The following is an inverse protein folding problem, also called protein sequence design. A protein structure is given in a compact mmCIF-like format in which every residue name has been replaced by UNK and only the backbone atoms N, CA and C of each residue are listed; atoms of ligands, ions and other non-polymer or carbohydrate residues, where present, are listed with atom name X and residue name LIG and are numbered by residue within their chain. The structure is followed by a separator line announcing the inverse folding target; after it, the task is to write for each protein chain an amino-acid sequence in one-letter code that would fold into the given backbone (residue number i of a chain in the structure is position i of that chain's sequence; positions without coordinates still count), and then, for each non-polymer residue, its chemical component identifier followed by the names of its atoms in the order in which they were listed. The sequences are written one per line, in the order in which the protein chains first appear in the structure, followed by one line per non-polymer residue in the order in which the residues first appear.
data_IF_866390882760
#
_entry.id   IF_866390882760
#
_cell.length_a   1.000
_cell.length_b   1.000
_cell.length_c   1.000
_cell.angle_alpha   90.00
_cell.angle_beta   90.00
_cell.angle_gamma   90.00
#
_symmetry.space_group_name_H-M   'P 1'
#
loop_
_entity.id
_entity.type
_entity.pdbx_description
1 polymer ?
#
# COMPACT_ATOMS: atom_id res chain seq x y z
N UNK A 1 -28.20 42.02 -7.04
CA UNK A 1 -26.64 40.84 -6.32
C UNK A 1 -25.96 40.66 -7.78
N UNK A 2 -24.64 41.42 -7.85
CA UNK A 2 -24.02 40.72 -9.15
C UNK A 2 -22.89 39.83 -8.52
N UNK A 3 -23.01 38.71 -9.54
CA UNK A 3 -22.38 37.85 -9.25
C UNK A 3 -21.06 37.59 -9.93
N UNK A 4 -19.93 38.16 -9.02
CA UNK A 4 -18.95 37.96 -9.45
C UNK A 4 -17.91 36.77 -10.55
N UNK A 5 -17.68 37.76 -11.33
CA UNK A 5 -17.38 36.51 -12.47
C UNK A 5 -15.40 35.83 -11.90
N UNK A 6 -15.34 34.18 -11.38
CA UNK A 6 -14.83 33.35 -11.33
C UNK A 6 -12.85 34.02 -11.64
N UNK A 7 -12.14 34.65 -10.81
CA UNK A 7 -10.70 34.87 -11.22
C UNK A 7 -9.97 33.30 -11.58
N UNK A 8 -8.90 34.11 -12.37
CA UNK A 8 -8.18 32.94 -13.20
C UNK A 8 -7.21 32.04 -11.58
N UNK A 9 -7.33 32.23 -11.00
CA UNK A 9 -7.45 32.21 -9.53
C UNK A 9 -7.44 31.10 -8.60
N UNK A 10 -9.29 31.55 -8.56
CA UNK A 10 -10.03 30.76 -7.82
C UNK A 10 -10.30 29.56 -8.55
N UNK A 11 -10.12 30.08 -10.32
CA UNK A 11 -9.91 28.55 -11.38
C UNK A 11 -9.33 27.70 -10.77
N UNK A 12 -7.82 28.19 -11.00
CA UNK A 12 -6.60 27.14 -10.43
C UNK A 12 -7.14 26.75 -9.20
N UNK A 13 -7.45 27.20 -7.83
CA UNK A 13 -7.73 26.54 -6.61
C UNK A 13 -8.29 25.70 -7.01
N UNK A 14 -10.06 25.64 -7.38
CA UNK A 14 -10.77 24.52 -7.68
C UNK A 14 -10.17 23.45 -8.72
N UNK A 15 -9.14 23.57 -9.25
CA UNK A 15 -8.72 22.52 -9.93
C UNK A 15 -7.65 21.62 -9.37
N UNK A 16 -6.83 22.44 -8.16
CA UNK A 16 -6.07 21.79 -7.68
C UNK A 16 -6.92 20.74 -6.17
N UNK A 17 -8.28 21.57 -5.88
CA UNK A 17 -9.00 20.81 -4.80
C UNK A 17 -9.61 19.64 -5.83
N UNK A 18 -9.73 19.54 -7.05
CA UNK A 18 -10.78 18.79 -7.38
C UNK A 18 -9.81 17.25 -7.82
N UNK A 19 -8.26 17.93 -7.84
CA UNK A 19 -7.47 17.08 -8.25
C UNK A 19 -6.71 16.38 -6.79
N UNK A 20 -6.65 16.71 -5.92
CA UNK A 20 -6.23 16.54 -4.78
C UNK A 20 -7.73 15.41 -4.27
N UNK A 21 -9.15 15.70 -4.26
CA UNK A 21 -9.99 15.41 -3.79
C UNK A 21 -9.97 13.72 -4.71
N UNK A 22 -9.77 14.06 -5.79
CA UNK A 22 -9.79 12.52 -6.71
C UNK A 22 -8.66 11.66 -6.55
N UNK A 23 -7.34 11.87 -5.94
CA UNK A 23 -6.27 11.13 -5.28
C UNK A 23 -6.62 10.72 -4.45
N UNK A 24 -7.55 11.61 -3.68
CA UNK A 24 -8.07 11.07 -1.86
C UNK A 24 -8.89 10.05 -2.34
N UNK A 25 -9.84 9.69 -3.30
CA UNK A 25 -10.79 8.70 -3.70
C UNK A 25 -9.92 7.42 -4.08
N UNK A 26 -9.30 7.84 -4.80
CA UNK A 26 -8.44 6.47 -5.59
C UNK A 26 -7.60 6.20 -4.50
N UNK A 27 -7.18 6.59 -3.39
CA UNK A 27 -6.27 6.14 -2.31
C UNK A 27 -7.11 5.35 -1.51
N UNK A 28 -7.94 5.89 -0.84
CA UNK A 28 -9.32 5.49 -0.19
C UNK A 28 -9.81 3.68 -1.07
N UNK A 29 -10.07 3.83 -2.00
CA UNK A 29 -10.55 2.55 -2.63
C UNK A 29 -9.28 1.81 -2.98
N UNK A 30 -7.92 2.10 -3.03
CA UNK A 30 -6.88 0.99 -2.99
C UNK A 30 -6.80 0.05 -1.82
N UNK A 31 -6.55 1.33 -1.04
CA UNK A 31 -6.65 1.05 0.83
C UNK A 31 -7.71 0.26 1.07
N UNK A 32 -9.24 0.46 0.70
CA UNK A 32 -10.44 -0.33 1.25
C UNK A 32 -9.94 -2.02 1.33
N UNK A 33 -10.83 -2.66 2.54
CA UNK A 33 -10.54 -3.77 2.40
C UNK A 33 -11.59 -4.39 1.03
N UNK A 34 -12.30 -3.87 1.01
CA UNK A 34 -12.96 -4.64 -0.21
C UNK A 34 -12.48 -4.45 -2.09
N UNK A 35 -11.45 -3.69 -1.66
CA UNK A 35 -10.61 -3.82 -2.91
C UNK A 35 -10.01 -5.64 -3.39
N UNK A 36 -10.73 -5.78 -4.59
CA UNK A 36 -10.22 -7.05 -4.66
C UNK A 36 -8.84 -7.72 -5.16
N UNK A 37 -7.94 -7.22 -4.25
CA UNK A 37 -6.78 -7.97 -4.94
C UNK A 37 -6.75 -9.21 -3.87
N UNK A 38 -7.11 -9.91 -2.86
CA UNK A 38 -7.39 -10.73 -1.97
C UNK A 38 -6.33 -10.69 -1.01
N UNK A 39 -5.41 -10.07 -0.79
CA UNK A 39 -4.17 -9.65 0.37
C UNK A 39 -5.08 -9.97 1.78
N UNK A 40 -6.05 -9.57 1.40
CA UNK A 40 -7.07 -9.83 3.17
C UNK A 40 -6.70 -10.53 3.76
N UNK A 41 -6.79 -12.06 3.31
CA UNK A 41 -7.53 -13.33 3.69
C UNK A 41 -5.83 -14.19 3.88
N UNK A 42 -4.39 -12.89 3.99
CA UNK A 42 -3.47 -13.61 4.16
C UNK A 42 -2.88 -12.90 5.59
N UNK A 43 -3.03 -13.79 6.90
CA UNK A 43 -2.69 -13.03 7.96
C UNK A 43 -0.72 -12.98 7.89
N UNK A 44 0.05 -13.66 7.12
CA UNK A 44 1.42 -13.26 7.07
C UNK A 44 1.83 -14.64 8.23
N UNK A 45 1.21 -15.05 8.64
CA UNK A 45 1.73 -16.00 9.87
C UNK A 45 1.17 -15.34 11.24
N UNK A 46 0.95 -14.60 11.30
CA UNK A 46 0.32 -14.05 12.40
C UNK A 46 -0.69 -14.97 13.49
N UNK A 47 -1.29 -15.74 12.50
CA UNK A 47 -2.69 -16.57 13.15
C UNK A 47 -1.63 -17.87 13.66
N UNK A 48 -0.40 -18.03 12.86
CA UNK A 48 -0.03 -19.35 13.69
C UNK A 48 1.12 -18.81 14.65
N UNK A 49 0.99 -17.68 14.77
CA UNK A 49 2.05 -17.44 15.76
C UNK A 49 1.33 -17.17 17.11
N UNK A 50 0.04 -16.90 16.65
CA UNK A 50 -0.98 -16.62 18.16
C UNK A 50 -1.34 -18.28 18.56
N UNK A 51 -1.34 -19.03 17.30
CA UNK A 51 -2.24 -20.62 18.09
C UNK A 51 -1.02 -21.14 18.18
N UNK A 52 0.25 -21.10 18.00
CA UNK A 52 1.68 -21.89 18.77
C UNK A 52 2.23 -20.86 19.83
N UNK A 53 1.03 -20.05 20.59
CA UNK A 53 1.42 -18.96 21.88
C UNK A 53 2.79 -18.54 21.66
N UNK A 54 3.06 -17.89 20.68
CA UNK A 54 4.60 -17.18 20.32
C UNK A 54 3.71 -15.51 20.57
N UNK A 55 2.62 -15.00 20.41
CA UNK A 55 1.91 -14.13 20.77
C UNK A 55 1.05 -14.26 21.52
N UNK A 56 0.97 -13.45 22.42
CA UNK A 56 0.39 -13.62 24.06
C UNK A 56 -0.04 -12.40 23.86
N UNK A 57 0.16 -11.17 23.95
CA UNK A 57 -0.35 -9.81 24.39
C UNK A 57 0.43 -8.44 23.43
N UNK A 58 -0.43 -7.76 23.52
CA UNK A 58 -0.51 -6.48 22.61
C UNK A 58 0.77 -6.37 22.74
N UNK A 59 2.00 -6.07 23.66
CA UNK A 59 3.69 -5.80 23.21
C UNK A 59 3.94 -6.94 22.51
N UNK A 60 3.84 -8.32 22.25
CA UNK A 60 4.59 -9.25 20.96
C UNK A 60 4.04 -8.99 19.85
N UNK A 61 3.06 -8.28 19.61
CA UNK A 61 2.02 -8.08 18.38
C UNK A 61 3.01 -6.45 18.08
N UNK A 62 3.40 -5.94 18.85
CA UNK A 62 3.70 -4.57 18.50
C UNK A 62 5.16 -4.74 18.08
N UNK A 63 5.72 -5.75 18.42
CA UNK A 63 7.36 -6.30 18.18
C UNK A 63 7.39 -7.06 16.81
N UNK A 64 6.43 -8.11 16.42
CA UNK A 64 6.43 -8.65 15.56
C UNK A 64 6.05 -7.82 14.28
N UNK A 65 4.98 -6.41 14.58
CA UNK A 65 5.15 -5.58 13.70
C UNK A 65 6.43 -5.03 12.97
N UNK A 66 7.02 -4.49 14.18
CA UNK A 66 8.03 -3.42 14.09
C UNK A 66 8.96 -4.62 13.70
N UNK A 67 9.12 -5.63 13.73
CA UNK A 67 10.13 -6.81 12.71
C UNK A 67 9.58 -6.66 11.47
N UNK A 68 8.57 -6.74 11.34
CA UNK A 68 7.98 -6.86 9.76
C UNK A 68 8.12 -5.57 8.83
N UNK A 69 8.06 -4.04 9.57
CA UNK A 69 8.73 -3.03 8.95
C UNK A 69 10.06 -2.66 9.13
N UNK A 70 10.74 -2.73 9.84
CA UNK A 70 11.99 -2.59 10.01
C UNK A 70 13.26 -3.74 9.69
N UNK A 71 13.30 -5.13 9.38
CA UNK A 71 13.66 -6.14 9.20
C UNK A 71 12.63 -7.11 7.94
N UNK A 72 11.76 -6.64 7.97
CA UNK A 72 10.79 -8.04 6.95
C UNK A 72 10.48 -7.13 5.50
N UNK A 73 9.40 -8.04 5.32
CA UNK A 73 9.07 -7.44 3.44
C UNK A 73 8.78 -5.65 3.38
N UNK A 74 7.90 -5.14 4.39
CA UNK A 74 7.95 -3.31 4.67
C UNK A 74 8.96 -2.52 4.02
N UNK A 75 9.68 -3.10 5.04
CA UNK A 75 11.30 -2.26 4.23
C UNK A 75 11.81 -2.47 2.86
N UNK A 76 11.54 -3.42 2.45
CA UNK A 76 11.84 -4.11 1.09
C UNK A 76 11.23 -3.02 0.13
N UNK A 77 9.85 -3.24 0.44
CA UNK A 77 8.33 -2.45 -0.47
C UNK A 77 8.67 -1.22 -0.36
N UNK A 78 9.30 -0.74 0.80
CA UNK A 78 9.21 0.53 1.16
C UNK A 78 10.39 1.49 0.03
N UNK A 79 11.93 0.46 -0.12
CA UNK A 79 12.84 0.57 -0.80
C UNK A 79 12.60 0.81 -2.40
N UNK A 80 11.61 -0.18 -3.06
CA UNK A 80 11.16 -0.45 -3.96
C UNK A 80 10.30 0.68 -4.83
N UNK A 81 9.38 1.21 -3.43
CA UNK A 81 8.45 1.74 -4.20
C UNK A 81 9.25 2.96 -4.16
N UNK A 82 10.11 3.86 -3.23
CA UNK A 82 10.87 5.10 -3.66
C UNK A 82 11.36 4.77 -4.73
N UNK A 83 12.04 3.73 -5.00
CA UNK A 83 13.18 3.55 -6.72
C UNK A 83 12.28 3.76 -7.62
N UNK A 84 10.91 3.17 -7.59
CA UNK A 84 9.84 3.58 -8.86
C UNK A 84 9.80 4.73 -8.59
N UNK A 85 9.22 5.29 -7.45
CA UNK A 85 8.71 6.89 -7.86
C UNK A 85 9.86 7.46 -7.98
N UNK A 86 11.28 7.27 -8.52
CA UNK A 86 12.57 8.20 -8.70
C UNK A 86 12.73 7.84 -10.08
N UNK A 87 11.69 6.89 -10.83
CA UNK A 87 11.92 6.72 -12.18
C UNK A 87 12.52 5.38 -12.26
N UNK A 88 12.94 4.28 -11.58
CA UNK A 88 13.69 3.44 -11.87
C UNK A 88 12.73 2.21 -12.11
N UNK A 89 12.96 0.88 -13.14
CA UNK A 89 12.16 -0.02 -13.15
C UNK A 89 13.13 -1.11 -12.22
N UNK A 90 12.16 -1.41 -11.26
CA UNK A 90 12.30 -2.48 -10.31
C UNK A 90 11.80 -3.66 -9.96
N UNK A 91 10.87 -3.87 -11.14
CA UNK A 91 9.91 -5.35 -11.50
C UNK A 91 10.31 -6.02 -11.39
N UNK A 92 11.89 -6.65 -12.11
CA UNK A 92 12.90 -7.62 -12.10
C UNK A 92 13.07 -7.79 -10.20
N UNK A 93 13.81 -6.73 -10.04
CA UNK A 93 14.57 -6.62 -8.57
C UNK A 93 13.24 -7.10 -7.59
N UNK A 94 12.03 -6.57 -7.96
CA UNK A 94 10.80 -6.92 -7.12
C UNK A 94 10.14 -8.13 -6.56
N UNK A 95 10.36 -8.64 -8.22
CA UNK A 95 10.19 -10.53 -8.56
C UNK A 95 10.95 -11.31 -7.44
N UNK A 96 12.48 -11.09 -7.48
CA UNK A 96 13.58 -11.46 -7.44
C UNK A 96 13.67 -11.83 -5.71
N UNK A 97 13.03 -10.45 -4.95
CA UNK A 97 13.08 -10.11 -3.50
C UNK A 97 12.01 -10.78 -3.33
N UNK A 98 11.17 -11.69 -3.40
CA UNK A 98 10.18 -12.51 -2.96
C UNK A 98 10.57 -13.69 -2.55
N UNK A 99 10.38 -13.98 -1.36
CA UNK A 99 11.10 -14.88 -0.71
C UNK A 99 10.13 -16.68 -0.52
N UNK A 100 9.25 -16.42 -1.44
CA UNK A 100 8.65 -17.75 -2.00
C UNK A 100 7.56 -17.91 -3.08
N UNK A 101 7.14 -18.80 -3.71
CA UNK A 101 6.80 -19.13 -4.94
C UNK A 101 5.51 -18.90 -4.34
N UNK A 102 4.83 -18.59 -3.23
CA UNK A 102 3.00 -18.06 -2.67
C UNK A 102 3.40 -16.82 -2.96
N UNK A 103 4.66 -16.38 -2.39
CA UNK A 103 4.66 -14.29 -1.98
C UNK A 103 4.67 -14.03 -3.03
N UNK A 104 5.48 -14.53 -4.65
CA UNK A 104 5.52 -14.61 -5.78
C UNK A 104 4.07 -14.10 -6.46
N UNK A 105 3.77 -15.45 -6.35
CA UNK A 105 2.01 -15.63 -7.25
C UNK A 105 1.33 -13.87 -6.71
N UNK A 106 1.02 -13.93 -5.45
CA UNK A 106 0.35 -13.15 -4.18
C UNK A 106 0.63 -11.66 -4.95
N UNK A 107 2.06 -11.48 -5.15
CA UNK A 107 2.37 -9.71 -5.73
C UNK A 107 2.18 -9.77 -7.07
N UNK A 108 2.18 -10.67 -7.93
CA UNK A 108 1.50 -10.66 -9.34
C UNK A 108 -0.21 -10.58 -9.60
N UNK A 109 -0.55 -11.25 -8.63
CA UNK A 109 -2.17 -11.09 -8.26
C UNK A 109 -2.67 -9.63 -7.68
N UNK A 110 -1.85 -9.24 -7.01
CA UNK A 110 -1.63 -7.41 -6.75
C UNK A 110 -1.64 -6.55 -7.39
N UNK A 111 -0.48 -6.74 -7.88
CA UNK A 111 0.04 -5.72 -9.70
C UNK A 111 -0.83 -6.23 -10.37
N UNK A 112 -1.80 -7.01 -11.02
CA UNK A 112 -2.90 -7.38 -11.89
C UNK A 112 -4.17 -6.55 -11.82
N UNK A 113 -4.54 -6.56 -10.31
CA UNK A 113 -5.56 -6.22 -9.96
C UNK A 113 -5.31 -4.11 -9.74
N UNK A 114 -4.11 -3.71 -9.41
CA UNK A 114 -4.54 -2.12 -9.82
C UNK A 114 -4.35 -1.47 -11.43
N UNK A 115 -3.75 -2.56 -12.50
CA UNK A 115 -4.22 -2.42 -14.34
C UNK A 115 -5.84 -1.98 -14.23
#
# INVERSE_FOLDING_TARGET
MELEEPTVTNIRNLNSIDSNLRTLQILQTWFSSSFPIGSYSYSHGIEAMINEELINDPKDVLEFIEGIIFHGTCKNDSILIKLAYDGLNVNDLSLALNPSKERKSETLAMGNAFR
#
